data_IF_798242741348
#
_entry.id   IF_798242741348
#
_cell.length_a   1.000
_cell.length_b   1.000
_cell.length_c   1.000
_cell.angle_alpha   90.00
_cell.angle_beta   90.00
_cell.angle_gamma   90.00
#
_symmetry.space_group_name_H-M   'P 1'
#
loop_
_entity.id
_entity.type
_entity.pdbx_description
1 polymer ?
#
# COMPACT_ATOMS: atom_id res chain seq x y z
N UNK A 1 9.76 3.34 0.43
CA UNK A 1 9.26 4.32 -0.64
C UNK A 1 9.81 3.94 -1.83
N UNK A 2 9.45 4.19 -3.09
CA UNK A 2 9.78 4.12 -4.29
C UNK A 2 10.88 5.08 -4.73
N UNK A 3 12.02 4.55 -5.60
CA UNK A 3 13.05 5.94 -5.90
C UNK A 3 12.33 7.07 -6.42
N UNK A 4 11.64 6.90 -7.62
CA UNK A 4 10.85 8.18 -7.97
C UNK A 4 9.75 9.60 -6.89
N UNK A 5 9.40 8.61 -6.83
CA UNK A 5 8.33 9.16 -5.32
C UNK A 5 9.22 9.77 -3.99
N UNK A 6 10.03 9.14 -3.72
CA UNK A 6 10.76 9.32 -2.53
C UNK A 6 11.35 10.93 -3.34
N UNK A 7 12.01 11.14 -4.39
CA UNK A 7 12.43 12.00 -5.12
C UNK A 7 11.79 13.48 -4.81
N UNK A 8 10.59 12.82 -5.51
CA UNK A 8 9.23 14.64 -5.60
C UNK A 8 8.68 14.26 -4.49
N UNK A 9 8.84 13.48 -3.09
CA UNK A 9 8.53 13.82 -2.14
C UNK A 9 9.19 14.75 -1.09
N UNK A 10 10.66 14.24 -0.87
CA UNK A 10 11.91 15.16 -0.45
C UNK A 10 12.22 16.67 -0.85
N UNK A 11 12.37 16.35 -2.60
CA UNK A 11 12.58 18.00 -3.51
C UNK A 11 11.18 18.96 -3.78
N UNK A 12 10.38 18.32 -3.62
CA UNK A 12 9.25 19.55 -4.08
C UNK A 12 8.13 19.58 -2.88
N UNK A 13 7.23 18.02 -2.59
CA UNK A 13 5.91 17.89 -1.34
C UNK A 13 6.55 18.71 -0.38
N UNK A 14 8.01 17.79 0.05
CA UNK A 14 7.75 18.16 1.54
C UNK A 14 8.24 19.57 1.84
N UNK A 15 9.22 20.14 1.55
CA UNK A 15 9.65 21.90 1.54
C UNK A 15 8.87 22.48 1.35
N UNK A 16 7.69 22.35 0.54
CA UNK A 16 6.15 22.99 0.48
C UNK A 16 5.14 22.91 1.36
N UNK A 17 5.16 21.97 2.06
CA UNK A 17 4.12 21.17 2.73
C UNK A 17 4.51 21.26 4.67
N UNK A 18 6.11 21.58 4.64
CA UNK A 18 6.23 21.48 6.25
C UNK A 18 6.32 22.39 7.26
N UNK A 19 6.26 23.74 6.63
CA UNK A 19 5.93 24.77 7.53
C UNK A 19 4.61 25.03 7.43
N UNK A 20 3.34 24.32 6.87
CA UNK A 20 2.34 24.67 7.08
C UNK A 20 1.67 24.52 8.43
N UNK A 21 0.70 25.33 8.65
CA UNK A 21 0.23 25.13 10.28
C UNK A 21 -1.36 24.78 10.01
N UNK A 22 -2.29 24.57 11.12
CA UNK A 22 -3.25 24.03 10.77
C UNK A 22 -4.10 25.68 10.96
N UNK A 23 -3.85 26.12 9.42
CA UNK A 23 -5.19 27.43 9.39
C UNK A 23 -6.06 27.52 8.22
N UNK A 24 -6.90 27.46 7.94
CA UNK A 24 -7.69 27.32 6.61
C UNK A 24 -7.26 27.66 5.40
N UNK A 25 -6.18 28.63 5.37
CA UNK A 25 -5.03 28.93 4.53
C UNK A 25 -4.01 27.74 4.35
N UNK A 26 -3.74 27.26 5.43
CA UNK A 26 -2.80 26.20 5.33
C UNK A 26 -3.36 24.73 4.82
N UNK A 27 -4.85 24.68 5.06
CA UNK A 27 -5.36 23.58 4.19
C UNK A 27 -5.54 23.57 3.52
N UNK A 28 -5.80 24.69 2.67
CA UNK A 28 -6.04 25.11 1.09
C UNK A 28 -4.60 24.47 0.46
N UNK A 29 -3.68 25.66 1.13
CA UNK A 29 -2.80 24.89 0.27
C UNK A 29 -2.12 23.38 0.58
N UNK A 30 -2.10 22.85 1.14
CA UNK A 30 -2.17 21.29 1.96
C UNK A 30 -3.11 20.56 0.78
N UNK A 31 -4.18 20.81 0.32
CA UNK A 31 -5.25 19.85 -0.16
C UNK A 31 -4.71 20.53 -1.73
N UNK A 32 -4.13 21.52 -2.10
CA UNK A 32 -3.35 22.13 -3.93
C UNK A 32 -2.37 20.78 -3.82
N UNK A 33 -1.32 20.66 -3.05
CA UNK A 33 -0.53 19.47 -2.97
C UNK A 33 -0.56 18.54 -2.95
N UNK A 34 -1.64 18.08 -2.38
CA UNK A 34 -2.23 17.08 -2.47
C UNK A 34 -3.01 16.19 -3.45
N UNK A 35 -3.71 17.45 -4.17
CA UNK A 35 -4.20 17.34 -6.04
C UNK A 35 -2.93 17.29 -6.51
N UNK A 36 -1.94 17.96 -6.70
CA UNK A 36 -0.61 17.91 -7.40
C UNK A 36 0.28 16.46 -7.18
N UNK A 37 0.40 15.98 -6.02
CA UNK A 37 1.29 14.90 -5.52
C UNK A 37 0.19 13.56 -6.43
N UNK A 38 -1.11 13.59 -6.60
CA UNK A 38 -2.08 12.40 -6.83
C UNK A 38 -1.52 12.84 -8.82
N UNK A 39 -1.53 14.13 -8.89
CA UNK A 39 -1.16 13.72 -10.43
C UNK A 39 0.13 13.63 -11.13
N UNK A 40 0.99 13.72 -10.26
CA UNK A 40 2.50 13.30 -10.52
C UNK A 40 1.93 11.70 -10.45
N UNK A 41 0.99 10.85 -9.31
CA UNK A 41 0.99 9.74 -9.67
C UNK A 41 0.54 8.96 -11.04
N UNK A 42 -0.48 10.28 -11.76
CA UNK A 42 -0.70 9.34 -13.22
C UNK A 42 0.07 9.65 -13.95
N UNK A 43 1.01 10.99 -14.21
CA UNK A 43 1.72 10.94 -14.91
C UNK A 43 3.14 9.86 -14.64
N UNK A 44 3.19 9.16 -13.90
CA UNK A 44 4.23 8.14 -13.40
C UNK A 44 3.60 5.94 -13.83
N UNK A 45 2.45 6.77 -14.33
CA UNK A 45 1.30 5.78 -15.15
C UNK A 45 0.67 4.77 -14.13
N UNK A 46 0.15 5.57 -13.03
CA UNK A 46 -0.88 5.37 -11.80
C UNK A 46 -2.10 5.54 -12.19
N UNK A 47 -3.03 4.84 -13.10
CA UNK A 47 -3.91 5.16 -13.39
C UNK A 47 -5.66 4.67 -12.52
N UNK A 48 -4.81 3.60 -12.10
CA UNK A 48 -6.01 3.07 -10.75
C UNK A 48 -5.96 3.33 -9.51
N UNK A 49 -7.05 3.77 -9.06
CA UNK A 49 -7.22 3.86 -7.64
C UNK A 49 -6.52 3.40 -6.17
N UNK A 50 -6.71 1.68 -7.13
CA UNK A 50 -5.42 0.63 -6.40
C UNK A 50 -4.17 0.87 -6.72
N UNK A 51 -3.60 0.84 -7.67
CA UNK A 51 -2.44 1.44 -7.70
C UNK A 51 -1.66 2.67 -6.51
N UNK A 52 -2.64 3.65 -6.62
CA UNK A 52 -2.58 4.78 -5.83
C UNK A 52 -2.88 4.51 -4.71
N UNK A 53 -3.66 3.79 -3.94
CA UNK A 53 -3.26 3.23 -2.65
C UNK A 53 -1.95 2.90 -2.18
N UNK A 54 -1.02 2.33 -2.59
CA UNK A 54 0.02 1.82 -2.22
C UNK A 54 1.17 3.25 -1.97
N UNK A 55 1.08 4.02 -3.00
CA UNK A 55 1.99 5.10 -3.12
C UNK A 55 1.55 6.21 -2.07
N UNK A 56 0.10 6.36 -1.79
CA UNK A 56 -0.75 7.19 -0.94
C UNK A 56 -0.50 6.77 0.40
N UNK A 57 -0.37 5.44 1.17
CA UNK A 57 0.23 5.52 1.96
C UNK A 57 1.58 5.63 2.29
N UNK A 58 2.06 5.36 1.13
CA UNK A 58 3.85 5.44 1.44
C UNK A 58 4.10 7.09 1.73
N UNK A 59 3.40 8.09 1.47
CA UNK A 59 3.70 9.46 1.74
C UNK A 59 3.00 10.03 2.85
N UNK A 60 2.24 9.18 3.06
CA UNK A 60 1.32 9.19 4.76
C UNK A 60 1.98 9.10 5.92
N UNK A 61 2.84 7.80 5.37
CA UNK A 61 3.62 7.06 6.46
C UNK A 61 5.01 8.29 6.53
N UNK A 62 5.55 8.67 5.11
CA UNK A 62 6.76 9.74 5.37
C UNK A 62 6.72 10.98 6.00
N UNK A 63 5.41 11.62 5.99
CA UNK A 63 4.39 12.68 6.49
C UNK A 63 4.55 12.56 8.36
N UNK A 64 3.53 11.62 8.63
CA UNK A 64 3.62 10.82 10.24
C UNK A 64 4.81 10.61 10.49
N UNK A 65 6.04 10.71 10.04
CA UNK A 65 7.15 10.01 10.72
C UNK A 65 8.15 11.34 10.88
N UNK A 66 7.26 12.47 10.17
CA UNK A 66 8.27 13.95 10.72
C UNK A 66 7.25 14.86 11.47
N UNK A 67 5.83 14.60 11.94
CA UNK A 67 4.93 15.06 12.23
C UNK A 67 3.85 14.20 11.80
N UNK A 68 3.30 13.33 13.11
CA UNK A 68 2.38 12.44 13.09
C UNK A 68 0.43 13.04 13.02
N UNK A 69 0.87 14.49 13.39
CA UNK A 69 -0.33 15.05 13.85
C UNK A 69 -0.33 16.40 12.02
N UNK A 70 0.67 16.39 11.29
CA UNK A 70 0.67 16.96 10.50
C UNK A 70 -0.68 17.32 9.18
N UNK A 71 -0.94 19.11 9.38
CA UNK A 71 -2.25 19.70 8.43
C UNK A 71 -2.08 18.62 7.23
N UNK A 72 -1.17 18.82 6.29
CA UNK A 72 -1.40 17.92 5.06
C UNK A 72 -1.79 16.08 5.44
N UNK A 73 -2.40 15.76 6.22
CA UNK A 73 -2.27 14.49 6.25
C UNK A 73 -4.03 14.47 6.67
N UNK A 74 -4.68 15.55 6.52
CA UNK A 74 -6.13 15.28 6.25
C UNK A 74 -6.32 15.69 4.85
N UNK A 75 -5.24 16.54 3.94
CA UNK A 75 -5.90 16.78 2.63
C UNK A 75 -5.24 14.95 1.67
N UNK A 76 -4.15 14.51 2.49
CA UNK A 76 -3.40 13.79 1.67
C UNK A 76 -4.39 12.11 2.01
N UNK A 77 -5.43 12.29 1.35
CA UNK A 77 -6.41 10.77 1.46
C UNK A 77 -7.23 10.91 0.53
N UNK A 78 -7.88 9.65 0.15
CA UNK A 78 -9.00 9.72 -0.70
C UNK A 78 -10.17 10.26 -0.33
N UNK A 79 -11.48 10.57 -0.84
CA UNK A 79 -12.18 10.86 -0.72
C UNK A 79 -13.11 9.24 -0.20
N UNK A 80 -14.67 9.35 0.30
CA UNK A 80 -15.16 8.21 0.81
C UNK A 80 -15.73 7.86 -0.67
N UNK A 81 -16.39 8.41 -1.19
CA UNK A 81 -16.29 7.25 -2.36
C UNK A 81 -15.10 6.79 -3.09
N UNK A 82 -14.10 7.30 -3.30
CA UNK A 82 -12.90 6.57 -3.61
C UNK A 82 -12.45 5.63 -2.74
N UNK A 83 -12.66 5.57 -1.28
CA UNK A 83 -12.59 4.37 -0.62
C UNK A 83 -13.60 3.29 -0.81
N UNK A 84 -14.62 3.62 -0.76
CA UNK A 84 -15.66 2.71 -1.17
C UNK A 84 -15.31 1.81 -2.85
N UNK A 85 -14.98 2.55 -3.71
CA UNK A 85 -14.61 1.76 -4.74
C UNK A 85 -13.77 0.87 -4.74
N UNK A 86 -12.50 1.51 -3.94
CA UNK A 86 -11.33 0.45 -3.79
C UNK A 86 -11.80 -0.63 -3.14
N UNK A 87 -12.68 -0.64 -2.10
CA UNK A 87 -12.88 -2.02 -1.09
C UNK A 87 -14.08 -2.62 -1.62
N UNK A 88 -15.09 -2.35 -2.49
CA UNK A 88 -15.49 -3.08 -3.85
C UNK A 88 -14.66 -3.98 -4.46
N UNK A 89 -13.82 -3.41 -5.12
CA UNK A 89 -12.72 -4.13 -5.95
C UNK A 89 -12.10 -5.43 -5.09
N UNK A 90 -11.90 -5.55 -3.72
CA UNK A 90 -11.27 -6.53 -3.05
C UNK A 90 -12.54 -7.38 -2.71
N UNK A 91 -13.99 -6.76 -1.91
CA UNK A 91 -14.45 -7.58 -1.91
C UNK A 91 -15.20 -8.69 -2.89
N UNK A 92 -15.34 -8.07 -4.32
CA UNK A 92 -15.40 -8.96 -5.60
C UNK A 92 -14.80 -9.62 -5.89
N UNK A 93 -13.43 -9.95 -5.20
CA UNK A 93 -12.27 -10.32 -5.88
C UNK A 93 -12.47 -11.37 -4.52
N UNK A 94 -12.92 -12.10 -3.43
CA UNK A 94 -13.08 -12.50 -2.41
C UNK A 94 -14.35 -13.40 -2.57
N UNK A 95 -15.32 -12.57 -2.89
CA UNK A 95 -16.18 -13.30 -2.82
C UNK A 95 -16.44 -14.32 -4.56
N UNK A 96 -15.23 -13.75 -5.17
CA UNK A 96 -15.33 -14.48 -6.99
C UNK A 96 -14.42 -15.81 -6.32
N UNK A 97 -13.80 -15.74 -5.80
CA UNK A 97 -12.89 -16.45 -4.99
C UNK A 97 -13.36 -18.15 -3.85
N UNK A 98 -14.87 -16.85 -3.21
CA UNK A 98 -15.41 -18.07 -2.74
C UNK A 98 -16.74 -18.85 -3.49
N UNK A 99 -16.80 -18.27 -4.16
CA UNK A 99 -17.37 -19.28 -5.50
C UNK A 99 -16.73 -19.85 -6.14
N UNK A 100 -15.99 -19.46 -6.79
CA UNK A 100 -14.53 -20.34 -7.22
C UNK A 100 -14.00 -21.57 -6.59
N UNK A 101 -14.27 -21.89 -5.24
CA UNK A 101 -13.20 -22.64 -4.46
C UNK A 101 -12.45 -23.48 -5.31
N UNK A 102 -10.79 -23.70 -5.46
CA UNK A 102 -9.77 -24.64 -5.82
C UNK A 102 -9.75 -25.14 -4.45
N UNK A 103 -10.36 -26.75 -5.16
CA UNK A 103 -10.01 -27.78 -4.24
C UNK A 103 -8.54 -28.29 -3.93
N UNK A 104 -8.01 -28.29 -3.26
CA UNK A 104 -6.56 -29.25 -3.56
C UNK A 104 -6.13 -30.30 -3.49
N UNK A 105 -6.31 -31.10 -4.56
CA UNK A 105 -6.51 -32.34 -4.99
C UNK A 105 -5.99 -33.66 -3.76
N UNK A 106 -4.77 -32.94 -3.38
CA UNK A 106 -3.40 -33.95 -2.75
C UNK A 106 -2.98 -32.87 -1.78
N UNK A 107 -3.38 -32.39 -0.98
CA UNK A 107 -3.27 -31.63 0.32
C UNK A 107 -2.22 -32.05 0.84
N UNK A 108 -1.94 -33.60 1.49
CA UNK A 108 -0.55 -34.60 1.78
C UNK A 108 0.38 -34.29 0.86
N UNK A 109 0.68 -34.52 -0.32
CA UNK A 109 1.55 -34.22 -1.04
C UNK A 109 2.16 -32.79 -0.66
N UNK A 110 1.51 -31.77 -0.34
CA UNK A 110 1.84 -30.27 0.01
C UNK A 110 2.51 -30.38 1.04
N UNK A 111 1.99 -31.25 2.30
CA UNK A 111 2.37 -31.18 3.34
C UNK A 111 3.77 -31.77 3.46
N UNK A 112 4.04 -33.09 2.81
CA UNK A 112 4.86 -33.86 2.75
C UNK A 112 6.30 -33.12 2.02
N UNK A 113 6.44 -32.12 0.94
CA UNK A 113 6.49 -31.51 0.68
C UNK A 113 7.11 -30.26 1.08
N UNK A 114 6.74 -29.67 2.12
CA UNK A 114 6.79 -28.37 2.80
C UNK A 114 7.63 -29.60 4.38
N UNK A 115 7.65 -30.31 4.64
CA UNK A 115 8.46 -31.20 5.59
C UNK A 115 10.08 -31.54 4.89
N UNK A 116 10.17 -31.69 3.60
CA UNK A 116 11.72 -31.93 2.66
C UNK A 116 11.97 -30.45 2.55
N UNK A 117 11.30 -29.54 2.61
CA UNK A 117 12.27 -28.17 2.79
C UNK A 117 12.78 -27.68 3.59
N UNK A 118 12.21 -28.06 4.77
CA UNK A 118 13.25 -28.18 5.89
C UNK A 118 14.17 -28.45 6.46
N UNK A 119 14.75 -29.23 5.35
CA UNK A 119 15.86 -30.23 5.30
C UNK A 119 16.96 -29.77 4.29
N UNK A 120 16.35 -28.72 4.29
CA UNK A 120 17.18 -28.24 2.59
C UNK A 120 18.35 -26.79 3.21
N UNK A 121 19.32 -26.72 2.50
CA UNK A 121 20.30 -25.70 2.92
C UNK A 121 20.25 -24.56 2.24
N UNK A 122 19.06 -24.17 1.10
CA UNK A 122 18.68 -22.96 1.00
C UNK A 122 17.63 -22.55 2.08
N UNK A 123 17.92 -20.98 2.63
CA UNK A 123 17.29 -20.49 3.69
C UNK A 123 15.88 -20.00 2.91
N UNK A 124 15.87 -19.80 1.73
CA UNK A 124 14.64 -19.69 1.20
C UNK A 124 13.30 -20.79 1.12
N UNK A 125 14.00 -22.05 0.76
CA UNK A 125 13.00 -22.97 1.02
C UNK A 125 12.73 -23.68 2.67
N UNK A 126 13.64 -23.46 3.37
CA UNK A 126 13.41 -23.80 4.75
C UNK A 126 11.81 -22.85 5.55
N UNK A 127 12.49 -21.02 4.87
CA UNK A 127 11.01 -20.54 5.24
C UNK A 127 10.07 -21.00 4.45
N UNK A 128 9.57 -21.63 3.13
CA UNK A 128 8.78 -21.77 2.45
C UNK A 128 8.25 -22.72 2.96
N UNK A 129 8.76 -23.87 4.00
CA UNK A 129 8.02 -24.83 4.34
C UNK A 129 7.39 -24.80 5.68
N UNK A 130 8.62 -23.63 6.58
CA UNK A 130 7.79 -23.11 7.73
C UNK A 130 6.45 -22.40 7.73
N UNK A 131 6.27 -21.81 6.59
CA UNK A 131 5.02 -20.55 6.19
C UNK A 131 3.79 -21.48 5.51
N UNK A 132 3.99 -22.73 5.00
CA UNK A 132 3.26 -24.18 4.61
C UNK A 132 2.73 -24.79 6.21
N UNK A 133 3.51 -24.86 6.95
CA UNK A 133 3.29 -25.83 8.18
C UNK A 133 3.21 -24.95 9.33
N UNK A 134 3.17 -24.08 9.32
CA UNK A 134 2.64 -23.36 10.85
C UNK A 134 1.51 -22.24 10.30
N UNK A 135 1.36 -21.90 9.14
CA UNK A 135 0.93 -20.22 8.81
C UNK A 135 1.22 -18.95 9.30
N UNK A 136 1.99 -19.07 8.89
CA UNK A 136 2.39 -18.02 9.73
C UNK A 136 3.58 -16.81 7.70
N UNK A 137 3.14 -15.87 8.58
CA UNK A 137 3.57 -14.51 7.55
C UNK A 137 4.64 -14.04 8.05
#
# INVERSE_FOLDING_TARGET
>A
MRQWLKELFEKQYLPAVRSLQDTPEGQTVAKQWAEWMKQQWVEHGLTTLRQQAGVMQEVRNALKAIDSDHVALESMTFSTAQWIAINELSQKAVARRNEHVKLIDDPEAIVAKAVRLLESRDWAAVAAGLTVLTGRR
#
